data_IF_726416058671
#
_entry.id   IF_726416058671
#
_cell.length_a   1.000
_cell.length_b   1.000
_cell.length_c   1.000
_cell.angle_alpha   90.00
_cell.angle_beta   90.00
_cell.angle_gamma   90.00
#
_symmetry.space_group_name_H-M   'P 1'
#
loop_
_entity.id
_entity.type
_entity.pdbx_description
1 polymer ?
#
# COMPACT_ATOMS: atom_id res chain seq x y z
N UNK A 1 -65.39 31.00 -17.75
CA UNK A 1 -64.85 29.49 -18.09
C UNK A 1 -64.28 29.21 -19.47
N UNK A 2 -63.14 29.23 -18.88
CA UNK A 2 -62.01 28.46 -20.64
C UNK A 2 -61.14 27.96 -19.82
N UNK A 3 -61.45 26.71 -19.25
CA UNK A 3 -60.13 25.63 -18.67
C UNK A 3 -59.20 25.40 -19.89
N UNK A 4 -58.22 26.08 -19.67
CA UNK A 4 -57.22 25.18 -20.76
C UNK A 4 -54.96 25.07 -20.11
N UNK A 5 -55.46 24.15 -19.58
CA UNK A 5 -54.34 22.82 -19.16
C UNK A 5 -53.11 23.80 -18.99
N UNK A 6 -52.64 23.40 -17.88
CA UNK A 6 -51.18 23.33 -16.73
C UNK A 6 -50.51 22.53 -17.82
N UNK A 7 -49.45 22.55 -19.08
CA UNK A 7 -48.84 21.71 -19.47
C UNK A 7 -47.68 21.01 -18.41
N UNK A 8 -48.19 20.42 -17.58
CA UNK A 8 -46.59 20.23 -16.60
C UNK A 8 -45.71 19.12 -17.78
N UNK A 9 -44.56 19.67 -18.03
CA UNK A 9 -43.42 19.22 -18.59
C UNK A 9 -42.75 18.57 -17.55
N UNK A 10 -43.26 17.12 -17.59
CA UNK A 10 -42.42 16.06 -16.62
C UNK A 10 -40.92 15.94 -17.73
N UNK A 11 -40.29 16.43 -17.57
CA UNK A 11 -38.67 15.92 -17.60
C UNK A 11 -38.34 14.78 -17.30
N UNK A 12 -39.20 13.59 -18.14
CA UNK A 12 -38.08 12.31 -17.76
C UNK A 12 -37.13 12.26 -18.21
N UNK A 13 -35.87 12.95 -17.82
CA UNK A 13 -34.59 12.43 -18.17
C UNK A 13 -34.37 10.71 -18.05
N UNK A 14 -34.68 10.17 -19.15
CA UNK A 14 -34.22 8.89 -18.92
C UNK A 14 -32.25 9.20 -19.33
N UNK A 15 -32.12 8.84 -18.26
CA UNK A 15 -30.51 8.34 -18.36
C UNK A 15 -30.56 6.97 -18.62
N UNK A 16 -30.50 7.00 -20.36
CA UNK A 16 -29.98 6.17 -20.69
C UNK A 16 -28.30 6.03 -20.50
N UNK A 17 -27.95 5.06 -19.57
CA UNK A 17 -26.96 4.35 -19.08
C UNK A 17 -26.39 3.56 -20.20
N UNK A 18 -25.86 3.89 -21.47
CA UNK A 18 -25.19 3.12 -22.24
C UNK A 18 -24.14 2.25 -21.78
N UNK A 19 -24.41 0.68 -21.37
CA UNK A 19 -23.69 -0.19 -20.93
C UNK A 19 -24.07 -0.48 -19.73
N UNK A 20 -24.38 -1.69 -18.84
CA UNK A 20 -24.09 -1.63 -18.06
C UNK A 20 -22.43 -2.08 -17.46
N UNK A 21 -22.27 -1.02 -16.75
CA UNK A 21 -21.16 -1.01 -15.92
C UNK A 21 -21.26 -2.15 -14.97
N UNK A 22 -20.07 -2.52 -15.10
CA UNK A 22 -19.76 -3.93 -14.43
C UNK A 22 -19.39 -3.49 -13.25
N UNK A 23 -20.27 -4.27 -12.12
CA UNK A 23 -20.60 -3.35 -10.85
C UNK A 23 -19.24 -3.13 -10.27
N UNK A 24 -19.87 -2.06 -9.30
CA UNK A 24 -18.38 -1.37 -8.12
C UNK A 24 -17.63 -2.59 -7.75
N UNK A 25 -16.60 -2.34 -6.67
CA UNK A 25 -16.22 -3.68 -6.29
C UNK A 25 -16.04 -3.01 -4.69
N UNK A 26 -16.22 -3.92 -3.81
CA UNK A 26 -16.41 -4.11 -2.33
C UNK A 26 -15.33 -4.03 -1.28
N UNK A 27 -15.03 -3.48 -0.45
CA UNK A 27 -13.95 -3.88 0.13
C UNK A 27 -13.73 -3.13 2.05
N UNK A 28 -14.11 -4.11 2.36
CA UNK A 28 -14.54 -3.88 4.07
C UNK A 28 -13.31 -4.27 4.92
N UNK A 29 -12.82 -3.17 5.76
CA UNK A 29 -11.83 -3.08 6.57
C UNK A 29 -12.29 -3.32 7.62
N UNK A 30 -11.66 -4.54 8.51
CA UNK A 30 -12.18 -5.03 10.13
C UNK A 30 -10.77 -4.97 10.84
N UNK A 31 -10.87 -4.28 12.09
CA UNK A 31 -9.88 -3.74 12.95
C UNK A 31 -10.21 -5.20 13.68
N UNK A 32 -9.03 -5.67 14.08
CA UNK A 32 -9.37 -6.78 15.06
C UNK A 32 -8.42 -6.39 16.10
N UNK A 33 -7.46 -5.48 16.12
CA UNK A 33 -6.68 -5.28 17.15
C UNK A 33 -7.11 -4.94 18.55
N UNK A 34 -6.37 -4.81 20.14
CA UNK A 34 -7.04 -4.13 20.73
C UNK A 34 -6.64 -2.33 21.07
N UNK A 35 -6.52 -2.03 19.87
CA UNK A 35 -5.58 -0.62 19.45
C UNK A 35 -6.10 0.37 18.34
N UNK A 36 -5.87 1.65 18.17
CA UNK A 36 -6.99 2.10 16.97
C UNK A 36 -5.23 1.58 15.87
N UNK A 37 -6.25 1.54 14.97
CA UNK A 37 -5.56 1.27 13.58
C UNK A 37 -5.90 2.21 12.33
N UNK A 38 -5.16 3.16 11.83
CA UNK A 38 -5.15 4.13 10.58
C UNK A 38 -5.24 3.31 9.65
N UNK A 39 -6.27 3.46 8.40
CA UNK A 39 -5.61 2.91 7.21
C UNK A 39 -5.27 4.13 6.42
N UNK A 40 -3.86 4.19 5.44
CA UNK A 40 -3.05 4.71 4.61
C UNK A 40 -4.45 3.95 3.28
N UNK A 41 -4.82 4.24 2.21
CA UNK A 41 -4.81 4.22 0.92
C UNK A 41 -4.35 5.07 0.06
N UNK A 42 -3.78 4.30 -0.58
CA UNK A 42 -2.96 5.04 -2.24
C UNK A 42 -3.31 3.84 -3.34
N UNK A 43 -4.38 4.42 -4.14
CA UNK A 43 -4.81 3.63 -5.15
C UNK A 43 -5.72 4.56 -6.22
N UNK A 44 -6.50 3.99 -7.50
CA UNK A 44 -7.19 4.55 -8.10
C UNK A 44 -7.26 3.99 -9.40
N UNK A 45 -8.08 4.73 -10.41
CA UNK A 45 -7.83 4.23 -11.70
C UNK A 45 -6.67 3.70 -12.56
N UNK A 46 -7.09 2.06 -13.07
CA UNK A 46 -5.44 1.75 -13.63
C UNK A 46 -4.98 3.05 -14.84
N UNK A 47 -3.81 3.61 -14.90
CA UNK A 47 -3.04 4.06 -16.07
C UNK A 47 -2.52 3.84 -16.81
N UNK A 48 -2.65 3.19 -17.90
CA UNK A 48 -1.69 2.90 -19.12
C UNK A 48 -1.39 4.06 -19.99
N UNK A 49 -0.32 4.54 -20.01
CA UNK A 49 0.34 5.43 -21.28
C UNK A 49 0.53 5.30 -22.57
N UNK A 50 0.16 5.79 -23.00
CA UNK A 50 -0.12 6.13 -24.41
C UNK A 50 1.01 5.24 -25.07
N UNK A 51 1.02 3.60 -25.95
CA UNK A 51 2.34 3.23 -26.14
C UNK A 51 3.58 2.86 -25.69
N UNK A 52 3.00 2.52 -24.35
CA UNK A 52 3.55 1.37 -23.43
C UNK A 52 3.07 0.83 -23.02
N UNK A 53 3.63 -0.60 -22.64
CA UNK A 53 2.54 -1.86 -21.89
C UNK A 53 2.97 -1.55 -19.96
N UNK A 54 3.52 -0.81 -19.91
CA UNK A 54 3.35 -0.38 -18.41
C UNK A 54 2.09 0.34 -17.97
N UNK A 55 1.78 -0.06 -16.30
CA UNK A 55 0.53 0.25 -15.50
C UNK A 55 1.51 1.19 -14.97
N UNK A 56 0.77 2.28 -14.73
CA UNK A 56 0.98 2.92 -13.67
C UNK A 56 -0.07 3.18 -12.37
N UNK A 57 0.74 3.31 -11.06
CA UNK A 57 -0.11 3.14 -9.69
C UNK A 57 -0.78 4.86 -10.09
N UNK A 58 -2.07 4.89 -9.29
CA UNK A 58 -2.82 6.09 -9.53
C UNK A 58 -1.93 7.96 -9.03
N UNK A 59 -1.05 7.57 -7.64
CA UNK A 59 -0.69 8.44 -7.49
C UNK A 59 1.18 7.78 -7.28
N UNK A 60 1.73 8.46 -8.06
CA UNK A 60 3.00 8.66 -8.40
C UNK A 60 3.59 9.71 -9.09
N UNK A 61 5.15 9.46 -8.86
CA UNK A 61 6.21 10.56 -9.73
C UNK A 61 6.92 9.99 -10.81
N UNK A 62 6.65 10.68 -12.14
CA UNK A 62 7.19 9.92 -12.99
C UNK A 62 8.69 10.28 -12.87
N UNK A 63 9.65 9.49 -14.05
CA UNK A 63 10.52 9.77 -14.23
C UNK A 63 11.24 11.31 -14.71
N UNK A 64 10.24 11.89 -15.76
CA UNK A 64 10.26 13.13 -16.03
C UNK A 64 9.69 14.04 -15.12
N UNK A 65 9.49 13.49 -14.04
CA UNK A 65 8.72 14.59 -12.95
C UNK A 65 7.63 14.72 -12.85
N UNK A 66 6.90 14.23 -14.14
CA UNK A 66 5.19 14.99 -13.93
C UNK A 66 4.56 13.94 -13.09
N UNK A 67 3.58 14.66 -12.71
CA UNK A 67 2.58 13.52 -12.01
C UNK A 67 1.54 13.22 -13.29
N UNK A 68 1.29 11.32 -12.96
CA UNK A 68 0.12 11.26 -14.14
C UNK A 68 -0.94 10.81 -13.28
N UNK A 69 -1.51 11.44 -12.12
CA UNK A 69 -2.79 10.86 -11.53
C UNK A 69 -3.75 10.78 -12.90
N UNK A 70 -4.71 9.59 -12.59
CA UNK A 70 -5.93 9.35 -13.07
C UNK A 70 -7.03 9.74 -11.65
N UNK A 71 -6.18 9.86 -10.33
CA UNK A 71 -6.81 10.15 -9.00
C UNK A 71 -6.14 11.30 -8.29
N UNK A 72 -6.63 11.79 -7.58
CA UNK A 72 -6.45 13.34 -6.90
C UNK A 72 -5.55 13.27 -5.71
N UNK A 73 -4.16 13.12 -5.90
CA UNK A 73 -2.91 12.75 -4.72
C UNK A 73 -2.67 14.21 -4.11
N UNK A 74 -4.03 14.94 -3.40
CA UNK A 74 -3.94 16.10 -2.65
C UNK A 74 -2.63 16.56 -2.06
N UNK A 75 -1.69 15.61 -1.60
CA UNK A 75 -0.62 15.68 -0.65
C UNK A 75 0.89 15.17 -1.21
N UNK A 76 0.72 14.88 -2.35
CA UNK A 76 1.95 14.31 -3.08
C UNK A 76 2.16 15.36 -4.36
N UNK A 77 3.25 15.76 -4.39
CA UNK A 77 3.92 16.68 -5.70
C UNK A 77 5.17 16.40 -6.18
N UNK A 78 5.58 16.72 -7.64
CA UNK A 78 6.92 16.10 -7.99
C UNK A 78 7.36 16.98 -8.47
N UNK A 79 9.36 16.41 -8.42
CA UNK A 79 10.12 17.67 -9.25
C UNK A 79 10.43 18.27 -7.89
N UNK A 80 11.07 19.46 -8.24
CA UNK A 80 11.94 20.10 -7.26
C UNK A 80 11.35 21.52 -6.53
N UNK A 81 10.93 21.32 -5.44
CA UNK A 81 10.38 22.33 -4.80
C UNK A 81 8.58 22.05 -5.23
N UNK A 82 8.31 20.94 -5.14
CA UNK A 82 6.61 20.34 -4.97
C UNK A 82 6.35 21.14 -6.39
N UNK A 83 7.18 21.62 -7.54
CA UNK A 83 6.63 22.58 -8.51
C UNK A 83 5.44 21.07 -9.36
N UNK A 84 5.37 20.14 -9.41
CA UNK A 84 4.20 19.80 -10.26
C UNK A 84 3.39 18.74 -9.05
N UNK A 85 2.22 19.62 -9.08
CA UNK A 85 0.77 18.96 -7.99
C UNK A 85 0.15 17.86 -8.77
N UNK A 86 -0.20 17.09 -7.85
CA UNK A 86 -0.54 15.85 -8.23
C UNK A 86 -2.27 16.22 -7.84
N UNK A 87 -2.76 17.23 -8.17
CA UNK A 87 -4.45 17.42 -7.55
C UNK A 87 -5.34 17.59 -8.90
N UNK A 88 -4.81 16.90 -9.81
CA UNK A 88 -6.14 15.97 -11.47
C UNK A 88 -6.45 14.54 -11.03
N UNK A 89 -7.49 14.29 -11.71
CA UNK A 89 -7.68 13.18 -11.91
C UNK A 89 -9.21 12.90 -10.69
N UNK A 90 -9.57 11.87 -10.57
CA UNK A 90 -11.09 11.29 -9.74
C UNK A 90 -10.62 11.51 -8.39
N UNK A 91 -11.70 11.98 -7.45
CA UNK A 91 -11.55 11.93 -6.02
C UNK A 91 -10.30 10.81 -5.20
N UNK A 92 -9.90 10.54 -4.77
CA UNK A 92 -9.37 9.55 -3.76
C UNK A 92 -9.95 8.78 -2.78
N UNK A 93 -10.49 7.55 -3.47
CA UNK A 93 -11.46 6.99 -1.97
C UNK A 93 -10.91 7.45 -0.52
N UNK A 94 -11.90 7.69 0.52
CA UNK A 94 -11.57 8.37 1.81
C UNK A 94 -10.68 9.22 2.36
N UNK A 95 -10.53 10.48 0.82
CA UNK A 95 -9.05 11.29 1.05
C UNK A 95 -7.90 10.56 0.83
N UNK A 96 -7.57 9.15 1.02
CA UNK A 96 -6.20 8.68 0.76
C UNK A 96 -6.46 8.04 2.25
N UNK A 97 -6.99 8.19 3.16
CA UNK A 97 -7.23 7.63 4.34
C UNK A 97 -8.29 7.48 5.20
N UNK A 98 -8.51 6.70 6.73
CA UNK A 98 -9.53 6.78 7.15
C UNK A 98 -8.76 6.02 8.59
N UNK A 99 -9.43 6.28 9.91
CA UNK A 99 -9.36 5.69 11.18
C UNK A 99 -10.22 4.78 11.49
N UNK A 100 -9.90 3.29 12.10
CA UNK A 100 -10.45 1.80 12.27
C UNK A 100 -10.33 1.62 14.36
N UNK A 101 -11.42 2.06 14.81
CA UNK A 101 -11.37 2.25 16.19
C UNK A 101 -11.42 0.74 16.62
N UNK A 102 -10.86 0.42 17.70
CA UNK A 102 -10.34 -0.74 18.60
C UNK A 102 -12.30 -1.01 18.74
N UNK A 103 -13.02 -2.41 19.10
CA UNK A 103 -14.01 -2.78 19.18
C UNK A 103 -13.54 -3.53 20.85
N UNK A 104 -13.19 -3.32 21.87
CA UNK A 104 -13.06 -4.10 22.73
C UNK A 104 -13.84 -5.12 23.24
N UNK A 105 -15.25 -5.19 22.82
CA UNK A 105 -16.26 -6.06 23.15
C UNK A 105 -16.13 -7.27 22.13
N UNK A 106 -16.03 -8.77 23.35
CA UNK A 106 -15.73 -10.10 22.93
C UNK A 106 -16.25 -10.38 21.27
N UNK A 107 -15.33 -10.70 20.26
CA UNK A 107 -16.11 -10.76 19.37
C UNK A 107 -16.94 -9.51 17.88
N UNK A 108 -16.33 -8.30 18.89
CA UNK A 108 -17.05 -7.15 17.96
C UNK A 108 -15.78 -6.55 16.90
N UNK A 109 -16.49 -6.25 15.86
CA UNK A 109 -15.69 -5.15 14.84
C UNK A 109 -15.79 -4.06 14.39
N UNK A 110 -15.24 -3.06 14.88
CA UNK A 110 -15.50 -1.90 13.59
C UNK A 110 -15.36 -1.90 11.89
N UNK A 111 -15.86 -2.10 11.90
CA UNK A 111 -15.98 -2.60 10.08
C UNK A 111 -16.29 -0.87 9.29
N UNK A 112 -14.93 -0.33 8.32
CA UNK A 112 -15.27 0.17 7.51
C UNK A 112 -15.42 -0.11 5.81
N UNK A 113 -16.25 0.10 5.46
CA UNK A 113 -16.58 -0.27 3.80
C UNK A 113 -16.43 0.48 2.88
N UNK A 114 -15.88 0.65 1.67
CA UNK A 114 -15.65 1.79 0.49
C UNK A 114 -16.09 0.47 -0.75
N UNK A 115 -16.48 1.64 -1.34
CA UNK A 115 -16.83 1.13 -3.13
C UNK A 115 -15.74 1.66 -3.77
N UNK A 116 -14.83 0.43 -4.96
CA UNK A 116 -14.27 1.31 -6.01
C UNK A 116 -14.78 0.60 -7.05
N UNK A 117 -14.16 1.43 -8.45
CA UNK A 117 -14.80 0.90 -9.84
C UNK A 117 -13.93 -0.15 -10.28
N UNK A 118 -14.44 -0.89 -11.26
CA UNK A 118 -13.55 -1.66 -11.79
C UNK A 118 -12.54 -1.22 -12.43
N UNK A 119 -11.73 -2.24 -12.81
CA UNK A 119 -10.37 -1.11 -12.78
C UNK A 119 -9.66 -0.71 -11.89
N UNK A 120 -9.59 -0.26 -10.60
CA UNK A 120 -9.37 0.23 -9.64
C UNK A 120 -7.76 -0.62 -9.50
N UNK A 121 -7.38 0.18 -8.70
CA UNK A 121 -5.80 -0.46 -8.06
C UNK A 121 -4.95 0.06 -7.35
N UNK A 122 -4.50 -0.27 -6.29
CA UNK A 122 -4.10 0.30 -5.03
C UNK A 122 -3.68 -0.65 -3.85
N UNK A 123 -3.43 -0.14 -3.02
CA UNK A 123 -2.87 -0.54 -1.99
C UNK A 123 -3.32 0.17 -0.31
N UNK A 124 -2.68 -0.49 0.57
CA UNK A 124 -3.44 -0.36 1.81
C UNK A 124 -2.13 -0.18 2.78
N UNK A 125 -2.00 0.37 3.99
CA UNK A 125 -0.79 0.12 4.52
C UNK A 125 -1.35 0.73 5.92
N UNK A 126 -1.35 -0.11 7.02
CA UNK A 126 -2.15 0.05 8.53
C UNK A 126 -1.08 1.13 9.16
N UNK A 127 -1.33 2.06 10.29
CA UNK A 127 -0.60 2.77 11.19
C UNK A 127 -1.40 2.64 12.29
N UNK A 128 -0.27 2.56 13.01
CA UNK A 128 -0.67 2.83 15.00
C UNK A 128 0.68 3.06 15.86
N UNK A 129 0.16 3.57 16.90
CA UNK A 129 0.44 4.50 17.83
C UNK A 129 0.61 6.20 17.16
N UNK A 130 -0.12 6.45 16.61
CA UNK A 130 -0.44 7.91 16.13
C UNK A 130 -1.47 8.39 17.07
N UNK A 131 -1.40 9.87 17.19
CA UNK A 131 -2.40 10.79 17.54
C UNK A 131 -2.04 12.00 17.57
N UNK A 132 -3.55 12.86 18.00
CA UNK A 132 -3.59 14.51 17.87
C UNK A 132 -2.57 14.86 18.74
N UNK A 133 -1.35 15.43 18.48
CA UNK A 133 -0.12 16.08 18.85
C UNK A 133 -1.21 17.88 19.41
N UNK A 134 -0.61 18.60 20.19
CA UNK A 134 -1.11 19.42 20.86
C UNK A 134 -1.17 21.07 19.64
N UNK A 135 -0.70 20.83 18.30
CA UNK A 135 -1.39 21.86 17.82
C UNK A 135 -2.60 20.59 16.26
N UNK A 136 -2.67 19.76 16.80
CA UNK A 136 -3.57 19.25 15.91
C UNK A 136 -2.89 18.50 14.92
N UNK A 137 -1.80 18.11 14.84
CA UNK A 137 -1.89 17.19 13.55
C UNK A 137 -1.54 15.73 14.04
N UNK A 138 -2.14 14.94 13.20
CA UNK A 138 -1.85 13.63 13.55
C UNK A 138 -0.81 13.26 12.85
N UNK A 139 0.02 13.11 13.87
CA UNK A 139 0.94 12.32 14.34
C UNK A 139 1.17 11.11 14.74
N UNK A 140 2.20 10.19 14.55
CA UNK A 140 2.85 8.49 14.74
C UNK A 140 3.75 8.58 15.26
N UNK A 141 4.49 7.72 16.41
CA UNK A 141 5.90 7.31 16.87
C UNK A 141 6.89 7.17 16.64
N UNK A 142 6.59 6.50 15.32
CA UNK A 142 7.66 6.64 14.11
C UNK A 142 7.11 7.84 12.77
N UNK A 143 8.12 8.53 12.33
CA UNK A 143 7.67 9.79 11.72
C UNK A 143 7.48 9.00 9.95
N UNK A 144 7.83 8.15 9.75
CA UNK A 144 8.01 7.30 8.09
C UNK A 144 6.26 7.32 8.05
N UNK A 145 5.54 6.60 9.19
CA UNK A 145 4.29 6.24 9.40
C UNK A 145 3.25 7.60 9.74
N UNK A 146 3.95 8.72 10.00
CA UNK A 146 3.50 9.86 9.59
C UNK A 146 3.21 10.63 8.01
N UNK A 147 1.92 10.63 7.61
CA UNK A 147 1.33 11.21 6.41
C UNK A 147 1.58 12.59 6.61
N UNK A 148 2.68 13.57 6.26
CA UNK A 148 2.81 14.67 6.25
C UNK A 148 2.35 15.20 4.52
N UNK A 149 0.93 16.60 4.63
CA UNK A 149 0.90 17.13 3.63
C UNK A 149 1.91 17.98 3.40
N UNK A 150 2.83 17.93 2.11
CA UNK A 150 3.95 18.54 1.35
C UNK A 150 3.55 20.29 1.65
N UNK A 151 1.58 20.93 1.62
CA UNK A 151 1.18 22.16 1.35
C UNK A 151 1.55 22.75 2.90
N UNK A 152 1.40 22.62 3.98
CA UNK A 152 1.26 22.72 5.08
C UNK A 152 2.68 22.14 6.29
N UNK A 153 2.63 20.80 5.91
CA UNK A 153 3.72 20.36 6.94
C UNK A 153 3.37 19.36 7.82
N UNK A 154 1.91 19.65 7.87
CA UNK A 154 1.12 18.59 9.29
C UNK A 154 0.62 17.21 8.77
N UNK A 155 0.80 16.55 9.39
CA UNK A 155 0.21 15.16 10.21
C UNK A 155 -1.70 14.79 9.70
N UNK A 156 -1.74 14.08 8.76
CA UNK A 156 -3.18 13.63 8.52
C UNK A 156 -3.36 12.59 8.59
N UNK A 157 -4.79 11.91 8.59
CA UNK A 157 -5.25 10.97 8.83
C UNK A 157 -5.33 10.54 7.57
N UNK A 158 -6.15 11.36 6.96
CA UNK A 158 -6.07 11.16 5.34
C UNK A 158 -4.94 11.23 4.62
N UNK A 159 -4.03 10.18 4.08
CA UNK A 159 -2.82 10.59 3.27
C UNK A 159 -2.91 11.40 2.18
N UNK A 160 -3.80 11.73 1.88
CA UNK A 160 -3.27 12.00 0.68
C UNK A 160 -2.90 12.02 -0.97
N UNK A 161 -2.89 10.04 -1.14
CA UNK A 161 -2.28 9.48 -1.75
C UNK A 161 -0.46 9.34 -1.68
N UNK A 162 -0.22 9.74 -0.38
CA UNK A 162 0.86 9.69 0.33
C UNK A 162 1.28 7.88 0.78
N UNK A 163 2.07 7.38 0.30
CA UNK A 163 2.29 5.89 1.28
C UNK A 163 3.31 5.92 2.16
N UNK A 164 3.61 4.83 3.30
CA UNK A 164 4.31 4.85 4.14
C UNK A 164 5.04 4.09 3.86
N UNK A 165 6.45 3.96 4.70
CA UNK A 165 7.25 2.56 4.55
C UNK A 165 7.71 2.49 6.21
N UNK A 166 8.28 0.96 5.84
CA UNK A 166 8.10 0.49 6.83
C UNK A 166 6.84 -0.63 7.61
N UNK A 167 5.72 -0.92 7.01
CA UNK A 167 4.84 -1.65 6.84
C UNK A 167 4.46 -2.58 5.89
N UNK A 168 3.46 -3.54 6.40
CA UNK A 168 3.07 -4.12 5.47
C UNK A 168 1.81 -3.44 4.99
N UNK A 169 1.89 -3.96 3.42
CA UNK A 169 0.73 -3.69 2.40
C UNK A 169 -0.02 -4.35 2.29
N UNK A 170 -1.04 -4.11 1.78
CA UNK A 170 -2.37 -5.16 0.91
C UNK A 170 -2.86 -4.81 -0.31
N UNK A 171 -2.47 -5.32 -1.16
CA UNK A 171 -2.67 -4.70 -2.82
C UNK A 171 -3.48 -5.29 -3.67
N UNK A 172 -4.38 -4.86 -4.15
CA UNK A 172 -5.74 -5.19 -5.18
C UNK A 172 -5.32 -4.24 -6.14
N UNK A 173 -5.59 -5.38 -7.49
CA UNK A 173 -5.64 -4.82 -9.01
C UNK A 173 -7.85 -5.76 -9.10
N UNK A 174 -8.38 -4.77 -9.04
CA UNK A 174 -9.10 -5.54 -9.77
C UNK A 174 -9.57 -5.67 -11.09
N UNK A 175 -10.24 -6.26 -12.06
CA UNK A 175 -10.28 -6.97 -13.55
C UNK A 175 -9.06 -6.33 -14.48
N UNK A 176 -7.50 -6.78 -13.67
CA UNK A 176 -6.56 -6.91 -14.61
C UNK A 176 -6.94 -7.78 -15.30
N UNK A 177 -6.85 -8.12 -16.89
CA UNK A 177 -6.75 -8.96 -17.75
C UNK A 177 -7.91 -9.76 -17.46
N UNK A 178 -8.73 -9.48 -17.03
CA UNK A 178 -10.04 -10.16 -16.76
C UNK A 178 -10.12 -11.43 -15.83
N UNK A 179 -8.82 -10.70 -14.50
CA UNK A 179 -8.83 -11.20 -13.24
C UNK A 179 -8.97 -10.31 -12.21
N UNK A 180 -9.34 -10.60 -10.77
CA UNK A 180 -8.73 -9.66 -9.83
C UNK A 180 -8.00 -10.32 -9.08
N UNK A 181 -6.09 -9.64 -8.37
CA UNK A 181 -5.50 -9.96 -8.42
C UNK A 181 -5.24 -9.49 -6.90
N UNK A 182 -4.81 -10.01 -5.83
CA UNK A 182 -4.54 -9.40 -4.44
C UNK A 182 -3.36 -10.24 -4.16
N UNK A 183 -2.56 -9.10 -3.38
CA UNK A 183 -1.77 -9.75 -2.48
C UNK A 183 -1.50 -8.90 -1.24
N UNK A 184 -1.23 -9.55 0.53
CA UNK A 184 -0.72 -8.71 1.55
C UNK A 184 1.03 -9.46 0.94
N UNK A 185 1.72 -8.06 1.43
CA UNK A 185 3.46 -7.82 1.10
C UNK A 185 4.31 -7.55 2.42
N UNK A 186 5.30 -7.90 2.51
CA UNK A 186 6.50 -7.58 3.41
C UNK A 186 7.32 -6.58 2.49
N UNK A 187 7.68 -6.19 1.80
CA UNK A 187 8.49 -5.64 1.08
C UNK A 187 8.93 -4.41 1.05
N UNK A 188 7.94 -3.99 2.10
CA UNK A 188 8.35 -2.55 2.37
C UNK A 188 8.28 -2.88 4.13
N UNK A 189 7.79 -3.98 4.67
CA UNK A 189 8.45 -3.89 6.22
C UNK A 189 7.05 -4.45 6.88
N UNK A 190 7.15 -4.89 7.67
CA UNK A 190 5.97 -5.16 8.80
C UNK A 190 5.35 -3.81 9.92
N UNK A 191 4.18 -4.39 10.13
CA UNK A 191 4.15 -3.16 11.49
C UNK A 191 2.47 -3.25 12.13
N UNK A 192 1.49 -4.24 11.47
CA UNK A 192 0.38 -4.77 11.98
C UNK A 192 0.29 -5.68 10.88
N UNK A 193 -0.62 -6.94 11.37
CA UNK A 193 -0.83 -8.25 11.25
C UNK A 193 -1.81 -7.91 10.39
N UNK A 194 -2.14 -8.21 9.02
CA UNK A 194 -3.08 -8.15 8.14
C UNK A 194 -3.01 -9.10 7.28
N UNK A 195 -4.27 -9.45 7.02
CA UNK A 195 -4.59 -10.19 5.87
C UNK A 195 -5.93 -9.72 5.02
N UNK A 196 -5.71 -10.56 3.66
CA UNK A 196 -7.23 -10.88 2.90
C UNK A 196 -7.88 -11.67 2.66
N UNK A 197 -9.00 -11.73 2.76
CA UNK A 197 -9.89 -12.47 2.77
C UNK A 197 -11.13 -12.38 1.81
N UNK A 198 -11.28 -13.40 1.17
CA UNK A 198 -12.49 -13.27 0.24
C UNK A 198 -13.73 -13.57 0.56
N UNK A 199 -14.90 -12.59 0.35
CA UNK A 199 -15.92 -13.15 1.27
C UNK A 199 -16.81 -13.90 0.16
N UNK A 200 -17.40 -15.36 0.73
CA UNK A 200 -17.42 -16.49 0.63
C UNK A 200 -19.06 -16.06 -0.24
N UNK A 201 -18.57 -17.17 -1.09
CA UNK A 201 -19.84 -16.88 -2.57
C UNK A 201 -19.32 -15.41 -3.91
N UNK A 202 -18.47 -15.06 -3.55
CA UNK A 202 -18.53 -13.45 -4.21
C UNK A 202 -16.77 -14.21 -5.31
N UNK A 203 -16.29 -14.84 -5.83
CA UNK A 203 -15.27 -15.79 -5.84
C UNK A 203 -15.12 -17.05 -6.66
N UNK A 204 -14.48 -17.47 -7.59
CA UNK A 204 -14.59 -18.26 -8.57
C UNK A 204 -12.92 -18.41 -8.68
N UNK A 205 -12.64 -19.67 -8.10
CA UNK A 205 -10.98 -19.71 -8.38
C UNK A 205 -11.12 -21.10 -9.78
N UNK A 206 -12.23 -21.30 -10.39
CA UNK A 206 -12.21 -22.64 -11.55
C UNK A 206 -11.84 -21.01 -12.32
N UNK A 207 -10.61 -22.08 -13.68
CA UNK A 207 -9.51 -21.99 -14.62
C UNK A 207 -8.30 -20.79 -13.93
N UNK A 208 -8.31 -20.68 -13.25
CA UNK A 208 -7.13 -20.19 -12.57
C UNK A 208 -5.89 -21.11 -12.12
N UNK A 209 -4.83 -20.82 -12.57
CA UNK A 209 -3.68 -21.44 -12.37
C UNK A 209 -2.95 -20.70 -11.59
N UNK A 210 -1.71 -20.83 -10.87
CA UNK A 210 -2.01 -22.59 -10.12
C UNK A 210 -2.82 -22.48 -8.55
N UNK A 211 -3.89 -23.24 -8.95
CA UNK A 211 -4.58 -23.39 -8.39
C UNK A 211 -4.17 -23.09 -6.55
N UNK A 212 -3.71 -22.94 -6.53
CA UNK A 212 -2.97 -23.47 -4.71
C UNK A 212 -2.77 -22.08 -4.36
N UNK A 213 -2.40 -21.01 -4.76
CA UNK A 213 -2.81 -19.54 -4.78
C UNK A 213 -4.20 -19.04 -5.39
N UNK A 214 -4.53 -19.47 -6.04
CA UNK A 214 -5.83 -18.91 -6.78
C UNK A 214 -7.07 -18.50 -5.52
N UNK A 215 -7.42 -17.47 -4.95
CA UNK A 215 -7.91 -17.25 -3.91
C UNK A 215 -8.31 -17.58 -2.39
N UNK A 216 -7.15 -17.57 -2.24
CA UNK A 216 -6.63 -18.01 -1.03
C UNK A 216 -6.87 -16.86 -0.33
N UNK A 217 -7.08 -17.24 1.29
CA UNK A 217 -6.52 -15.79 1.85
C UNK A 217 -4.77 -15.43 1.91
N UNK A 218 -4.74 -14.17 1.98
CA UNK A 218 -3.24 -13.53 2.09
C UNK A 218 -3.09 -13.08 3.16
N UNK A 219 -1.41 -12.75 3.86
CA UNK A 219 -1.11 -12.53 4.70
C UNK A 219 -1.37 -13.11 6.22
N UNK A 220 -1.05 -12.71 7.23
CA UNK A 220 -0.40 -13.53 8.38
C UNK A 220 -1.75 -12.54 9.74
N UNK A 221 -2.28 -13.12 10.55
CA UNK A 221 -2.63 -12.80 11.92
C UNK A 221 -1.70 -12.95 12.87
N UNK A 222 -0.14 -13.24 12.80
CA UNK A 222 1.00 -13.54 13.55
C UNK A 222 1.80 -11.59 13.78
N UNK A 223 2.00 -11.47 14.84
CA UNK A 223 2.73 -10.03 15.29
C UNK A 223 4.30 -10.89 14.86
N UNK A 224 4.84 -10.33 13.77
CA UNK A 224 6.34 -10.48 13.83
C UNK A 224 6.92 -10.13 14.84
N UNK A 225 6.76 -8.72 15.00
CA UNK A 225 7.87 -7.82 15.45
C UNK A 225 8.66 -8.75 16.82
N UNK A 226 7.95 -10.07 17.53
CA UNK A 226 8.48 -10.67 18.83
C UNK A 226 9.31 -11.54 18.30
N UNK A 227 9.30 -11.82 17.15
CA UNK A 227 10.20 -12.99 16.32
C UNK A 227 11.62 -12.57 15.83
N UNK A 228 12.10 -11.69 15.40
CA UNK A 228 13.33 -11.14 15.34
C UNK A 228 14.14 -10.99 16.18
N UNK A 229 15.30 -12.19 16.17
CA UNK A 229 16.46 -12.25 16.87
C UNK A 229 15.96 -13.16 17.92
N UNK A 230 15.27 -14.27 17.51
CA UNK A 230 14.32 -15.41 18.07
C UNK A 230 14.31 -16.66 17.40
N UNK A 231 14.27 -17.78 18.29
CA UNK A 231 14.06 -18.90 17.82
C UNK A 231 14.69 -19.47 16.80
N UNK A 232 14.35 -19.89 15.18
CA UNK A 232 15.24 -20.12 14.40
C UNK A 232 15.85 -18.84 13.42
N UNK A 233 15.55 -17.48 13.80
CA UNK A 233 15.67 -16.04 13.53
C UNK A 233 16.96 -15.81 14.25
N UNK A 234 17.87 -16.34 15.38
CA UNK A 234 18.78 -15.23 16.43
C UNK A 234 19.79 -14.73 15.83
N UNK A 235 20.32 -14.80 13.60
CA UNK A 235 20.89 -14.31 13.13
C UNK A 235 20.57 -13.05 12.78
N UNK A 236 19.14 -12.30 12.71
CA UNK A 236 18.74 -10.83 12.48
C UNK A 236 18.98 -10.41 13.81
N UNK A 237 19.09 -9.29 13.17
CA UNK A 237 19.62 -8.64 13.96
C UNK A 237 18.58 -7.46 14.81
N UNK A 238 18.17 -7.00 15.91
CA UNK A 238 16.74 -6.41 16.44
C UNK A 238 17.31 -5.30 16.46
N UNK A 239 18.58 -4.78 16.52
CA UNK A 239 18.62 -3.41 16.61
C UNK A 239 19.01 -2.51 15.30
N UNK A 240 19.03 -3.54 13.93
CA UNK A 240 18.57 -2.95 12.46
C UNK A 240 17.27 -2.93 12.41
N UNK A 241 16.93 -4.74 12.75
CA UNK A 241 15.29 -4.60 11.99
C UNK A 241 14.15 -3.86 12.71
N UNK A 242 14.38 -4.03 14.02
CA UNK A 242 13.35 -3.88 15.06
C UNK A 242 13.28 -1.83 14.44
N UNK A 243 12.25 -0.98 14.90
CA UNK A 243 11.85 0.48 14.82
C UNK A 243 11.44 0.30 16.27
N UNK A 244 11.82 1.13 17.22
CA UNK A 244 11.32 1.45 18.46
C UNK A 244 10.64 2.41 18.76
N UNK A 245 9.93 2.40 19.49
CA UNK A 245 9.40 4.07 19.95
C UNK A 245 9.98 4.62 20.93
N UNK A 246 9.79 5.69 21.18
CA UNK A 246 10.34 6.46 22.44
C UNK A 246 9.82 5.68 24.02
N UNK A 247 9.34 4.51 23.94
CA UNK A 247 9.02 3.80 25.54
C UNK A 247 9.62 2.45 24.99
N UNK A 248 10.68 2.46 23.99
CA UNK A 248 11.37 0.86 23.76
C UNK A 248 10.74 -0.33 23.56
N UNK A 249 9.21 -0.09 23.06
CA UNK A 249 8.07 -0.87 22.24
C UNK A 249 8.21 -0.70 20.94
N UNK A 250 8.50 -1.78 20.28
CA UNK A 250 9.21 -2.87 18.96
C UNK A 250 7.58 -2.26 18.41
N UNK A 251 7.52 -1.78 17.44
CA UNK A 251 6.05 -0.76 16.83
C UNK A 251 6.45 -1.27 14.98
N UNK A 252 7.71 -1.46 14.73
CA UNK A 252 7.82 -2.05 13.41
C UNK A 252 8.75 -2.78 13.04
N UNK A 253 8.78 -3.57 11.65
CA UNK A 253 10.17 -4.37 11.25
C UNK A 253 10.24 -3.93 9.43
N UNK A 254 11.71 -3.65 9.84
CA UNK A 254 12.14 -3.60 8.60
C UNK A 254 12.51 -4.67 7.65
N UNK A 255 11.91 -4.10 6.30
CA UNK A 255 12.79 -5.23 4.80
C UNK A 255 14.30 -4.93 4.89
N UNK A 256 14.85 -6.29 4.73
CA UNK A 256 16.61 -5.75 4.17
C UNK A 256 16.66 -4.38 3.00
N UNK A 257 15.66 -4.57 2.26
CA UNK A 257 15.73 -3.07 1.23
C UNK A 257 15.48 -2.04 2.41
N UNK A 258 14.74 -1.80 2.76
CA UNK A 258 14.33 -0.31 3.71
C UNK A 258 15.82 -0.32 5.32
N UNK A 259 16.05 -1.10 5.66
CA UNK A 259 17.02 -1.19 6.08
C UNK A 259 18.30 -0.62 5.26
N UNK A 260 18.48 -1.15 4.71
CA UNK A 260 19.65 -0.67 3.27
C UNK A 260 19.60 0.61 2.60
N UNK A 261 18.60 0.95 2.73
CA UNK A 261 17.70 2.39 2.48
C UNK A 261 18.35 3.40 3.18
N UNK A 262 17.73 2.89 3.94
CA UNK A 262 18.00 4.10 5.44
C UNK A 262 19.39 4.17 6.22
N UNK A 263 20.21 3.00 5.74
CA UNK A 263 21.47 3.26 5.77
C UNK A 263 22.11 4.05 4.87
N UNK A 264 21.78 4.02 3.53
CA UNK A 264 22.40 4.79 2.59
C UNK A 264 22.07 6.18 2.52
N UNK A 265 20.74 6.41 3.31
CA UNK A 265 20.49 7.68 3.62
C UNK A 265 21.58 8.35 5.08
N UNK A 266 21.41 7.89 5.81
CA UNK A 266 22.76 8.30 6.83
C UNK A 266 23.88 8.32 6.27
N UNK A 267 24.28 7.62 5.78
CA UNK A 267 25.71 7.98 5.10
C UNK A 267 25.96 8.88 4.47
N UNK A 268 25.48 9.01 3.17
CA UNK A 268 25.06 9.59 1.63
C UNK A 268 24.20 10.75 1.97
N UNK A 269 24.42 11.94 2.36
CA UNK A 269 23.34 12.86 2.39
C UNK A 269 22.42 13.27 0.65
N UNK A 270 22.90 12.63 -0.38
CA UNK A 270 22.07 12.87 -1.49
C UNK A 270 21.12 11.20 -1.89
N UNK A 271 21.62 10.25 -1.19
CA UNK A 271 21.36 9.13 -1.43
C UNK A 271 22.54 8.52 -2.36
N UNK A 272 23.73 7.63 -2.45
CA UNK A 272 23.66 6.88 -3.65
C UNK A 272 23.17 5.80 -4.16
N UNK A 273 22.52 6.70 -5.46
CA UNK A 273 22.19 5.77 -6.33
C UNK A 273 23.23 4.35 -6.91
N UNK A 274 24.01 4.16 -6.79
CA UNK A 274 24.93 3.06 -7.00
C UNK A 274 25.30 2.06 -5.67
N UNK A 275 24.71 2.36 -4.65
CA UNK A 275 24.91 1.64 -3.34
C UNK A 275 24.52 0.21 -3.40
N UNK A 276 25.96 -1.03 -3.17
CA UNK A 276 25.50 -1.63 -3.61
C UNK A 276 24.44 -2.88 -2.83
N UNK A 277 24.49 -2.68 -1.11
CA UNK A 277 23.50 -3.10 -0.26
C UNK A 277 21.88 -2.22 -0.75
N UNK A 278 21.41 -1.38 -1.06
CA UNK A 278 20.65 -0.92 -1.49
C UNK A 278 19.98 -1.53 -2.47
N UNK A 279 20.60 -1.42 -3.62
CA UNK A 279 20.16 -1.74 -4.88
C UNK A 279 20.13 -3.47 -5.00
N UNK A 280 20.64 -4.20 -4.35
CA UNK A 280 20.53 -5.81 -3.75
C UNK A 280 19.55 -6.24 -3.62
N UNK A 281 19.57 -5.61 -2.20
CA UNK A 281 17.95 -5.65 -1.39
C UNK A 281 16.63 -5.44 -2.27
N UNK A 282 17.09 -3.86 -2.38
CA UNK A 282 15.92 -3.56 -3.25
C UNK A 282 15.82 -3.76 -4.27
N UNK A 283 16.30 -5.00 -4.95
CA UNK A 283 16.43 -5.27 -6.34
C UNK A 283 16.00 -4.57 -7.51
N UNK A 284 16.88 -3.28 -7.39
CA UNK A 284 17.43 -1.96 -8.16
C UNK A 284 18.75 -2.72 -9.33
N UNK A 285 18.08 -1.92 -10.32
CA UNK A 285 19.54 -2.51 -11.72
C UNK A 285 20.45 -2.07 -10.49
N UNK A 286 21.91 -3.10 -10.83
CA UNK A 286 21.58 -4.29 -12.00
C UNK A 286 20.97 -5.69 -11.43
N UNK A 287 20.56 -5.85 -10.02
CA UNK A 287 19.87 -6.90 -9.32
C UNK A 287 18.41 -6.93 -9.68
N UNK A 288 18.01 -6.26 -10.77
CA UNK A 288 16.27 -6.36 -11.59
C UNK A 288 15.37 -7.76 -10.97
N UNK A 289 14.35 -7.54 -11.26
CA UNK A 289 13.25 -8.53 -11.19
C UNK A 289 13.77 -9.82 -12.27
N UNK A 290 13.78 -10.75 -12.28
CA UNK A 290 14.05 -11.50 -13.39
C UNK A 290 13.41 -11.50 -14.90
N UNK A 291 11.88 -10.49 -15.01
CA UNK A 291 11.51 -10.01 -15.68
C UNK A 291 12.99 -9.28 -17.16
N UNK A 292 13.69 -8.61 -16.47
CA UNK A 292 14.81 -7.51 -17.35
C UNK A 292 15.81 -9.04 -17.49
N UNK A 293 16.05 -9.55 -17.81
CA UNK A 293 17.12 -10.51 -17.75
C UNK A 293 18.22 -10.09 -18.89
N UNK A 294 17.62 -8.92 -19.81
CA UNK A 294 18.18 -8.98 -21.00
C UNK A 294 19.03 -7.71 -20.94
N UNK A 295 18.22 -6.70 -19.43
CA UNK A 295 19.17 -5.63 -19.43
C UNK A 295 19.75 -5.06 -18.21
N UNK A 296 19.29 -6.30 -17.48
CA UNK A 296 20.22 -6.66 -16.01
C UNK A 296 21.38 -6.90 -16.05
N UNK A 297 22.14 -7.36 -17.51
CA UNK A 297 23.36 -7.72 -17.13
C UNK A 297 23.66 -9.33 -16.54
N UNK A 298 22.51 -9.91 -16.28
CA UNK A 298 22.46 -11.63 -15.97
C UNK A 298 22.93 -11.46 -14.46
N UNK A 299 22.32 -10.63 -13.71
CA UNK A 299 22.39 -9.90 -12.21
C UNK A 299 20.83 -10.42 -11.91
N UNK A 300 20.57 -11.10 -11.19
CA UNK A 300 19.38 -11.37 -10.44
C UNK A 300 19.10 -10.81 -8.59
N UNK A 301 18.19 -10.46 -8.33
CA UNK A 301 17.95 -10.20 -7.37
C UNK A 301 17.90 -11.53 -6.08
N UNK A 302 19.00 -11.76 -5.61
CA UNK A 302 18.86 -13.22 -4.55
C UNK A 302 19.31 -12.97 -3.53
N UNK A 303 17.97 -13.48 -2.78
CA UNK A 303 18.21 -13.07 -0.99
C UNK A 303 19.24 -13.72 -0.33
N UNK A 304 19.81 -15.20 -1.17
CA UNK A 304 21.09 -15.75 -0.20
C UNK A 304 22.41 -15.09 -0.21
N UNK A 305 22.41 -13.58 -0.81
CA UNK A 305 23.42 -13.38 -1.19
C UNK A 305 23.38 -11.87 -0.21
N UNK A 306 22.42 -11.89 0.68
CA UNK A 306 22.15 -10.92 1.24
C UNK A 306 23.00 -10.68 2.72
N UNK A 307 23.54 -10.26 3.50
CA UNK A 307 23.79 -9.43 4.69
C UNK A 307 23.13 -10.95 6.15
N UNK A 308 23.20 -11.42 6.14
CA UNK A 308 22.44 -12.65 7.67
C UNK A 308 21.57 -11.66 8.25
N UNK A 309 22.46 -10.80 8.95
CA UNK A 309 21.45 -10.20 9.80
C UNK A 309 20.80 -9.03 9.52
N UNK A 310 20.52 -8.66 8.38
CA UNK A 310 19.26 -8.27 7.49
C UNK A 310 18.71 -8.75 6.56
N UNK A 311 18.40 -9.78 6.71
CA UNK A 311 18.57 -10.79 5.58
C UNK A 311 16.46 -11.33 6.41
N UNK A 312 15.25 -10.01 5.64
CA UNK A 312 14.18 -10.21 6.51
C UNK A 312 13.63 -11.58 5.18
N UNK A 313 13.86 -11.87 3.69
CA UNK A 313 13.31 -12.57 2.91
C UNK A 313 12.61 -14.15 3.18
N UNK A 314 13.57 -14.59 3.93
CA UNK A 314 13.06 -15.70 4.14
C UNK A 314 12.28 -15.92 5.86
N UNK A 315 12.88 -15.22 6.58
CA UNK A 315 11.90 -14.42 8.13
C UNK A 315 10.61 -14.14 7.38
N UNK A 316 9.85 -13.45 6.05
CA UNK A 316 8.58 -12.91 5.67
C UNK A 316 8.29 -13.88 4.99
N UNK A 317 8.45 -14.69 4.51
CA UNK A 317 8.24 -16.02 3.45
C UNK A 317 7.69 -17.08 4.32
N UNK A 318 8.20 -17.43 6.01
CA UNK A 318 8.03 -18.26 6.84
C UNK A 318 6.76 -17.82 7.36
N UNK A 319 6.33 -16.78 7.47
CA UNK A 319 4.87 -16.05 8.03
C UNK A 319 4.34 -15.93 7.35
N UNK A 320 4.38 -15.19 6.09
CA UNK A 320 3.41 -14.84 4.68
C UNK A 320 4.08 -15.71 3.89
N UNK A 321 3.59 -17.08 3.82
CA UNK A 321 3.78 -17.62 2.74
C UNK A 321 3.39 -17.68 1.29
N UNK A 322 1.71 -17.02 0.94
CA UNK A 322 1.40 -16.66 -0.18
C UNK A 322 1.80 -15.04 -0.41
N UNK A 323 2.57 -14.44 0.19
CA UNK A 323 2.62 -13.27 0.23
C UNK A 323 4.31 -12.87 -0.35
N UNK A 324 4.54 -11.39 -0.70
CA UNK A 324 5.83 -10.88 -1.34
C UNK A 324 6.62 -10.77 -0.20
N UNK A 325 7.62 -11.06 0.13
CA UNK A 325 8.66 -11.13 1.19
C UNK A 325 9.61 -10.20 1.05
N UNK A 326 9.84 -10.15 -0.79
CA UNK A 326 11.19 -9.05 -1.60
C UNK A 326 9.98 -9.30 -2.91
N UNK A 327 11.05 -7.75 -3.83
CA UNK A 327 10.73 -7.73 -4.80
C UNK A 327 10.88 -8.89 -5.97
#
# INVERSE_FOLDING_TARGET
MKSLLVLAAVLVAALLVPGTLAADHTIQFQNHCEYEVSVVIVGGMQYKATGSSAVYSACQCMGDTTCVPTTMCNYTACGENNKNKCDQGTPLVDGGGFILDADLRPGATTTHTITVPKFWQGSFQPRTNCHLDTSGNYVCDYEQHTCRAYQDGKGKVDCGGHGITDAIKGEINFDENGVDTYDVSAVDGFNVPTTIELVPGTFTARDLTPVEYACTKSGTNKDLRAEIGTGNWTNLSSSKLLITNAAGKAIAVRSACSYASALNHKNNPGFDEKDYLTNSTCCKLPWGSAQDYKQNGNMSCNPLTWPEDINTAAFFKQYLPAAYSYA
#
